data_IF_451785992109
#
_entry.id   IF_451785992109
#
_cell.length_a   1.000
_cell.length_b   1.000
_cell.length_c   1.000
_cell.angle_alpha   90.00
_cell.angle_beta   90.00
_cell.angle_gamma   90.00
#
_symmetry.space_group_name_H-M   'P 1'
#
loop_
_entity.id
_entity.type
_entity.pdbx_description
1 polymer ?
#
# COMPACT_ATOMS: atom_id res chain seq x y z
N UNK A 1 -13.13 -3.78 -30.77
CA UNK A 1 -12.12 -5.14 -30.27
C UNK A 1 -12.33 -5.77 -29.44
N UNK A 2 -12.87 -7.00 -29.58
CA UNK A 2 -12.20 -8.22 -27.93
C UNK A 2 -11.17 -7.81 -27.64
N UNK A 3 -10.91 -7.19 -26.67
CA UNK A 3 -9.71 -6.90 -25.80
C UNK A 3 -9.02 -8.35 -25.33
N UNK A 4 -7.79 -8.36 -24.27
CA UNK A 4 -7.23 -9.12 -24.05
C UNK A 4 -8.26 -10.71 -23.63
N UNK A 5 -7.68 -12.01 -23.62
CA UNK A 5 -8.88 -12.98 -23.28
C UNK A 5 -7.92 -13.51 -21.47
N UNK A 6 -7.76 -12.76 -21.06
CA UNK A 6 -7.93 -12.64 -19.42
C UNK A 6 -6.44 -11.36 -18.95
N UNK A 7 -6.80 -11.12 -17.63
CA UNK A 7 -5.86 -10.16 -17.38
C UNK A 7 -5.08 -10.19 -15.94
N UNK A 8 -4.18 -11.35 -16.01
CA UNK A 8 -3.17 -11.73 -15.79
C UNK A 8 -2.07 -10.86 -15.20
N UNK A 9 -1.87 -9.94 -16.26
CA UNK A 9 -1.08 -8.67 -16.08
C UNK A 9 -1.76 -7.79 -14.99
N UNK A 10 -3.19 -7.78 -14.77
CA UNK A 10 -3.43 -7.20 -13.44
C UNK A 10 -3.54 -5.29 -13.94
N UNK A 11 -4.04 -5.15 -15.84
CA UNK A 11 -4.44 -4.34 -16.17
C UNK A 11 -3.26 -3.00 -16.53
N UNK A 12 -2.19 -3.65 -15.81
CA UNK A 12 -0.53 -3.07 -16.51
C UNK A 12 0.36 -4.36 -17.29
N UNK A 13 0.47 -3.24 -18.58
CA UNK A 13 1.53 -5.01 -19.45
C UNK A 13 2.79 -3.53 -19.74
N UNK A 14 3.73 -3.86 -19.21
CA UNK A 14 4.73 -3.25 -19.94
C UNK A 14 5.07 -1.81 -19.10
N UNK A 15 4.25 -1.62 -17.98
CA UNK A 15 4.73 -0.16 -17.41
C UNK A 15 3.51 0.13 -17.78
N UNK A 16 2.41 -0.04 -18.95
CA UNK A 16 1.60 1.19 -19.58
C UNK A 16 -0.03 0.22 -18.77
N UNK A 17 -0.99 1.42 -18.38
CA UNK A 17 -2.28 0.83 -18.97
C UNK A 17 -3.06 -0.47 -20.47
N UNK A 18 -3.19 -1.38 -20.13
CA UNK A 18 -4.01 -2.19 -21.00
C UNK A 18 -5.28 -1.84 -21.45
N UNK A 19 -5.80 -0.84 -20.66
CA UNK A 19 -7.29 -0.81 -20.94
C UNK A 19 -8.03 -1.88 -19.89
N UNK A 20 -7.64 -2.68 -19.67
CA UNK A 20 -8.12 -3.89 -18.89
C UNK A 20 -8.53 -3.25 -17.44
N UNK A 21 -9.66 -3.90 -16.01
CA UNK A 21 -8.96 -3.14 -14.89
C UNK A 21 -7.82 -3.50 -14.63
N UNK A 22 -7.43 -2.41 -13.54
CA UNK A 22 -6.13 -2.41 -12.73
C UNK A 22 -6.83 -3.28 -11.70
N UNK A 23 -5.75 -4.47 -10.98
CA UNK A 23 -5.54 -5.53 -10.40
C UNK A 23 -4.63 -5.35 -8.93
N UNK A 24 -4.78 -4.56 -8.19
CA UNK A 24 -3.58 -4.43 -7.10
C UNK A 24 -3.73 -5.13 -5.87
N UNK A 25 -2.72 -6.00 -5.15
CA UNK A 25 -2.87 -6.75 -3.86
C UNK A 25 -1.60 -5.97 -3.36
N UNK A 26 -2.53 -5.27 -2.05
CA UNK A 26 -1.61 -4.88 -1.00
C UNK A 26 -0.83 -5.69 0.50
N UNK A 27 -0.03 -6.09 0.82
CA UNK A 27 0.60 -6.90 2.14
C UNK A 27 0.70 -6.37 3.33
N UNK A 28 0.06 -6.17 4.16
CA UNK A 28 0.48 -5.41 5.21
C UNK A 28 0.56 -6.16 6.27
N UNK A 29 1.83 -5.44 7.26
CA UNK A 29 2.42 -6.17 8.10
C UNK A 29 1.30 -5.54 9.64
N UNK A 30 1.40 -6.57 10.80
CA UNK A 30 0.92 -6.28 11.65
C UNK A 30 1.30 -5.05 12.41
N UNK A 31 0.37 -4.70 13.52
CA UNK A 31 0.66 -3.38 14.01
C UNK A 31 1.62 -3.38 15.00
N UNK A 32 2.80 -2.83 14.69
CA UNK A 32 4.32 -3.13 15.55
C UNK A 32 4.05 -3.12 17.23
N UNK A 33 2.89 -2.04 17.56
CA UNK A 33 2.50 -1.72 19.19
C UNK A 33 1.53 -2.60 19.25
N UNK A 34 1.85 -3.38 20.37
CA UNK A 34 1.36 -4.13 21.20
C UNK A 34 1.42 -4.29 22.69
N UNK A 35 0.56 -4.96 23.22
CA UNK A 35 1.28 -4.60 24.81
C UNK A 35 1.64 -5.39 25.99
N UNK A 36 2.61 -6.51 24.46
CA UNK A 36 3.54 -6.87 25.20
C UNK A 36 4.84 -6.10 24.99
N UNK A 37 5.83 -6.61 26.21
CA UNK A 37 7.16 -6.07 26.37
C UNK A 37 7.92 -6.63 24.65
N UNK A 38 8.85 -5.72 23.86
CA UNK A 38 9.54 -5.73 23.32
C UNK A 38 10.60 -5.84 23.32
N UNK A 39 11.84 -6.68 22.77
CA UNK A 39 13.19 -5.86 22.77
C UNK A 39 13.91 -5.13 21.59
N UNK A 40 14.08 -3.98 22.00
CA UNK A 40 15.18 -3.32 20.69
C UNK A 40 16.02 -2.84 21.34
N UNK A 41 16.55 -1.72 20.88
CA UNK A 41 18.25 -0.82 21.05
C UNK A 41 17.12 0.63 21.23
N UNK A 42 18.29 1.27 21.72
CA UNK A 42 18.17 3.00 21.68
C UNK A 42 19.50 3.46 20.81
N UNK A 43 18.93 4.46 19.97
CA UNK A 43 19.55 5.34 19.13
C UNK A 43 21.46 5.34 19.49
N UNK A 44 21.77 5.02 20.72
CA UNK A 44 23.37 4.42 20.99
C UNK A 44 23.50 3.29 20.82
N UNK A 45 22.50 2.32 20.43
CA UNK A 45 22.71 1.11 19.88
C UNK A 45 22.75 -0.10 21.49
N UNK A 46 22.15 0.94 22.45
CA UNK A 46 21.93 -0.24 23.13
C UNK A 46 21.05 -0.69 23.67
N UNK A 47 20.82 -1.78 24.15
CA UNK A 47 19.82 -3.01 24.47
C UNK A 47 19.01 -2.74 25.59
N UNK A 48 17.28 -2.43 25.27
CA UNK A 48 16.44 -2.13 26.28
C UNK A 48 15.10 -2.44 26.19
N UNK A 49 14.28 -2.71 26.76
CA UNK A 49 12.87 -3.65 26.42
C UNK A 49 12.38 -2.47 26.74
N UNK A 50 11.37 -2.26 25.60
CA UNK A 50 10.63 -0.96 25.09
C UNK A 50 8.69 -1.80 25.72
N UNK A 51 7.41 -1.00 26.28
CA UNK A 51 6.66 -1.72 26.10
C UNK A 51 5.87 -0.40 25.95
N UNK A 52 4.28 -0.28 25.23
CA UNK A 52 3.56 0.63 25.19
C UNK A 52 2.64 0.27 25.84
N UNK A 53 1.93 1.30 26.54
CA UNK A 53 0.83 1.08 27.13
C UNK A 53 -0.31 1.92 26.33
N UNK A 54 -1.43 1.28 26.70
CA UNK A 54 -2.63 2.06 26.25
C UNK A 54 -3.34 1.33 24.74
N UNK A 55 -4.40 1.63 24.44
CA UNK A 55 -5.24 1.23 23.06
C UNK A 55 -4.61 1.09 21.89
N UNK A 56 -4.39 -0.12 21.27
CA UNK A 56 -3.96 -0.20 20.03
C UNK A 56 -4.91 -0.49 19.32
N UNK A 57 -4.62 -0.68 17.96
CA UNK A 57 -5.25 -0.96 16.47
C UNK A 57 -5.04 -2.14 17.08
N UNK A 58 -6.00 -3.36 16.80
CA UNK A 58 -5.71 -5.10 16.10
C UNK A 58 -5.83 -5.10 15.27
N UNK A 59 -5.73 -4.50 14.27
CA UNK A 59 -5.76 -4.91 12.60
C UNK A 59 -5.29 -3.22 11.89
N UNK A 60 -4.62 -3.07 11.05
CA UNK A 60 -4.70 -1.69 10.08
C UNK A 60 -5.99 -1.67 9.22
N UNK A 61 -6.03 -3.45 8.73
CA UNK A 61 -6.70 -3.39 7.36
C UNK A 61 -7.49 -2.39 7.01
N UNK A 62 -8.95 -2.34 8.23
CA UNK A 62 -9.81 -1.48 8.12
C UNK A 62 -9.18 -0.22 7.52
N UNK A 63 -8.66 0.20 7.76
CA UNK A 63 -8.29 2.28 8.33
C UNK A 63 -7.34 2.18 7.30
N UNK A 64 -6.39 1.16 6.58
CA UNK A 64 -5.60 1.17 5.20
C UNK A 64 -6.28 1.16 3.88
N UNK A 65 -7.43 0.21 3.71
CA UNK A 65 -8.29 0.40 2.67
C UNK A 65 -8.48 1.71 1.91
N UNK A 66 -9.04 2.50 2.91
CA UNK A 66 -9.20 4.15 2.00
C UNK A 66 -8.18 4.94 1.87
N UNK A 67 -7.47 4.64 2.25
CA UNK A 67 -6.06 5.05 2.01
C UNK A 67 -4.99 4.74 0.50
N UNK A 68 -5.29 3.19 0.37
CA UNK A 68 -4.93 2.30 -0.63
C UNK A 68 -5.65 3.08 -1.78
N UNK A 69 -6.96 3.07 -1.68
CA UNK A 69 -7.86 3.47 -2.56
C UNK A 69 -7.67 5.24 -3.19
N UNK A 70 -7.39 5.89 -2.28
CA UNK A 70 -7.25 7.70 -2.38
C UNK A 70 -5.71 7.36 -3.22
N UNK A 71 -4.82 7.05 -2.57
CA UNK A 71 -3.18 6.75 -3.18
C UNK A 71 -3.48 6.22 -4.84
N UNK A 72 -4.33 5.12 -5.16
CA UNK A 72 -4.23 4.94 -6.60
C UNK A 72 -4.91 5.55 -7.35
N UNK A 73 -6.35 6.51 -6.74
CA UNK A 73 -7.13 7.70 -7.93
C UNK A 73 -5.65 8.38 -7.66
N UNK A 74 -5.02 9.08 -6.86
CA UNK A 74 -3.86 9.85 -7.16
C UNK A 74 -3.02 9.67 -8.47
N UNK A 75 -2.75 8.38 -8.07
CA UNK A 75 -1.46 8.35 -9.02
C UNK A 75 -2.47 8.00 -10.29
N UNK A 76 -3.30 7.45 -10.56
CA UNK A 76 -3.83 7.16 -11.74
C UNK A 76 -4.74 8.74 -12.28
N UNK A 77 -4.95 9.67 -11.38
CA UNK A 77 -5.08 11.09 -11.73
C UNK A 77 -3.70 11.55 -12.54
N UNK A 78 -2.48 11.65 -11.59
CA UNK A 78 -1.32 12.10 -12.37
C UNK A 78 -0.95 11.40 -13.60
N UNK A 79 -0.69 10.14 -13.43
CA UNK A 79 -1.12 9.21 -14.88
C UNK A 79 -1.84 10.11 -16.34
N UNK A 80 -2.40 10.15 -15.89
CA UNK A 80 -3.56 10.48 -16.87
C UNK A 80 -3.67 12.07 -17.35
N UNK A 81 -3.25 13.13 -16.26
CA UNK A 81 -2.85 14.58 -16.41
C UNK A 81 -1.45 14.16 -17.34
N UNK A 82 -0.52 13.76 -16.78
CA UNK A 82 0.75 13.63 -17.54
C UNK A 82 0.48 13.23 -19.43
N UNK A 83 -0.48 12.28 -19.44
CA UNK A 83 -0.90 11.64 -20.65
C UNK A 83 -1.32 12.92 -21.53
N UNK A 84 -1.78 13.39 -20.99
CA UNK A 84 -2.58 14.92 -21.81
C UNK A 84 -1.79 15.84 -22.34
N UNK A 85 -0.42 15.98 -21.92
CA UNK A 85 0.79 17.05 -21.91
C UNK A 85 1.33 16.53 -23.42
N UNK A 86 0.44 17.72 -24.57
CA UNK A 86 1.10 17.95 -25.93
C UNK A 86 2.62 18.15 -25.55
N UNK A 87 3.21 17.35 -25.32
CA UNK A 87 4.74 18.06 -26.14
C UNK A 87 5.05 18.56 -27.22
#
# INVERSE_FOLDING_TARGET
>A
AQGFASNRAGGILGGISSGQDIVARCAVKPIPSVAKEQRTVTTDGQEVGVSVPGRHDACAIPRINPVLEAMTLLTLADFWLLSGRRI
#
